data_IF_686667434073
#
_entry.id   IF_686667434073
#
_cell.length_a   1.000
_cell.length_b   1.000
_cell.length_c   1.000
_cell.angle_alpha   90.00
_cell.angle_beta   90.00
_cell.angle_gamma   90.00
#
_symmetry.space_group_name_H-M   'P 1'
#
loop_
_entity.id
_entity.type
_entity.pdbx_description
1 polymer ?
#
# COMPACT_ATOMS: atom_id res chain seq x y z
N UNK A 1 -12.86 16.94 2.58
CA UNK A 1 -11.76 15.84 2.76
C UNK A 1 -11.99 15.01 2.36
N UNK A 2 -11.54 14.16 1.01
CA UNK A 2 -11.84 12.85 0.52
C UNK A 2 -11.38 11.87 0.69
N UNK A 3 -11.50 10.62 0.42
CA UNK A 3 -11.27 9.34 1.08
C UNK A 3 -11.20 8.36 0.05
N UNK A 4 -9.79 8.12 -0.12
CA UNK A 4 -9.78 6.84 -1.11
C UNK A 4 -9.20 5.41 -0.41
N UNK A 5 -9.41 4.69 -1.02
CA UNK A 5 -9.29 3.29 -0.52
C UNK A 5 -8.35 2.58 -1.61
N UNK A 6 -7.30 1.92 -1.18
CA UNK A 6 -6.24 0.77 -1.97
C UNK A 6 -7.46 -0.36 -2.60
N UNK A 7 -7.13 -1.01 -3.61
CA UNK A 7 -7.43 -2.18 -3.90
C UNK A 7 -6.83 -2.73 -5.03
N UNK A 8 -6.64 -4.05 -4.98
CA UNK A 8 -6.48 -4.74 -6.69
C UNK A 8 -7.64 -5.22 -7.26
N UNK A 9 -7.60 -4.20 -8.57
CA UNK A 9 -8.93 -4.42 -9.29
C UNK A 9 -8.85 -6.25 -10.05
N UNK A 10 -7.71 -6.02 -10.35
CA UNK A 10 -7.41 -7.52 -11.32
C UNK A 10 -6.80 -8.73 -10.47
N UNK A 11 -7.04 -8.89 -9.12
CA UNK A 11 -6.37 -10.37 -8.72
C UNK A 11 -7.94 -10.74 -7.67
N UNK A 12 -7.92 -11.57 -7.59
CA UNK A 12 -9.15 -12.38 -6.93
C UNK A 12 -8.22 -12.31 -5.15
N UNK A 13 -7.12 -11.38 -4.62
CA UNK A 13 -6.79 -12.28 -3.48
C UNK A 13 -7.77 -11.21 -2.54
N UNK A 14 -8.75 -12.26 -1.88
CA UNK A 14 -9.46 -11.66 -0.61
C UNK A 14 -8.88 -10.91 0.30
N UNK A 15 -7.55 -11.02 0.56
CA UNK A 15 -6.92 -10.81 1.44
C UNK A 15 -6.12 -8.67 1.28
N UNK A 16 -6.69 -8.70 0.16
CA UNK A 16 -6.26 -7.30 -0.60
C UNK A 16 -7.90 -6.57 0.24
N UNK A 17 -8.72 -7.36 -0.51
CA UNK A 17 -10.45 -7.08 -0.29
C UNK A 17 -10.89 -6.67 1.30
N UNK A 18 -9.95 -7.80 2.10
CA UNK A 18 -9.97 -7.42 3.92
C UNK A 18 -9.06 -6.25 4.46
N UNK A 19 -7.92 -6.18 3.41
CA UNK A 19 -7.17 -4.58 3.90
C UNK A 19 -8.25 -3.56 3.55
N UNK A 20 -9.15 -3.31 2.40
CA UNK A 20 -9.52 -2.64 1.79
C UNK A 20 -10.78 -2.20 2.85
N UNK A 21 -11.71 -3.18 3.40
CA UNK A 21 -12.96 -3.47 4.42
C UNK A 21 -11.97 -2.63 5.44
N UNK A 22 -10.94 -3.18 5.92
CA UNK A 22 -10.17 -2.40 7.54
C UNK A 22 -10.07 -0.76 7.72
N UNK A 23 -9.15 -0.48 6.14
CA UNK A 23 -9.49 0.79 5.97
C UNK A 23 -10.81 1.65 6.20
N UNK A 24 -11.91 1.20 4.86
CA UNK A 24 -12.89 2.02 4.99
C UNK A 24 -13.76 1.96 6.82
N UNK A 25 -13.51 1.46 7.70
CA UNK A 25 -13.83 1.50 9.15
C UNK A 25 -13.45 2.94 9.40
N UNK A 26 -12.02 3.93 9.01
CA UNK A 26 -11.45 4.77 9.60
C UNK A 26 -11.97 5.80 8.61
N UNK A 27 -12.93 5.77 7.60
CA UNK A 27 -13.84 6.45 6.64
C UNK A 27 -14.87 7.08 7.47
N UNK A 28 -14.89 8.04 7.23
CA UNK A 28 -16.64 8.97 7.30
C UNK A 28 -17.46 8.44 5.70
N UNK A 29 -16.68 8.16 5.05
CA UNK A 29 -17.11 7.69 3.84
C UNK A 29 -15.94 7.34 2.29
N UNK A 30 -16.40 6.84 1.76
CA UNK A 30 -15.35 6.43 0.43
C UNK A 30 -15.91 7.18 -0.66
N UNK A 31 -14.53 8.10 -0.75
CA UNK A 31 -14.76 8.74 -2.36
C UNK A 31 -14.22 8.55 -4.00
N UNK A 32 -13.18 7.52 -3.37
CA UNK A 32 -12.66 7.21 -4.41
C UNK A 32 -12.19 5.17 -4.05
N UNK A 33 -12.21 4.38 -5.24
CA UNK A 33 -11.58 3.08 -5.18
C UNK A 33 -10.23 3.46 -6.44
N UNK A 34 -9.07 3.13 -5.21
CA UNK A 34 -8.06 3.46 -6.31
C UNK A 34 -7.31 1.94 -6.46
N UNK A 35 -7.19 1.91 -7.77
CA UNK A 35 -6.00 0.50 -8.06
C UNK A 35 -4.62 1.01 -7.67
N UNK A 36 -4.08 -0.31 -6.67
CA UNK A 36 -2.84 -0.21 -6.52
C UNK A 36 -1.92 -0.48 -7.29
N UNK A 37 -2.71 -1.44 -8.51
CA UNK A 37 -1.61 -1.27 -10.26
C UNK A 37 -1.20 0.03 -10.29
N UNK A 38 -2.38 0.70 -10.58
CA UNK A 38 -2.45 1.84 -11.79
C UNK A 38 -2.09 3.40 -10.85
N UNK A 39 -1.92 3.64 -9.49
CA UNK A 39 -2.02 5.04 -8.81
C UNK A 39 -1.17 6.10 -9.48
N UNK A 40 -0.26 6.07 -10.27
CA UNK A 40 0.68 7.27 -10.93
C UNK A 40 -0.65 7.45 -12.42
N UNK A 41 -1.28 7.09 -12.23
CA UNK A 41 -2.91 7.29 -13.46
C UNK A 41 -3.80 8.14 -12.45
N UNK A 42 -4.05 7.76 -11.35
CA UNK A 42 -5.35 7.90 -11.08
C UNK A 42 -5.17 9.89 -10.58
N UNK A 43 -6.67 10.28 -10.84
CA UNK A 43 -6.71 11.41 -10.83
C UNK A 43 -8.31 12.02 -10.50
N UNK A 44 -8.56 13.04 -9.45
CA UNK A 44 -9.97 13.17 -9.13
C UNK A 44 -10.34 14.11 -10.05
N UNK A 45 -11.91 14.25 -10.49
CA UNK A 45 -12.43 14.82 -11.27
C UNK A 45 -12.42 16.55 -11.25
N UNK A 46 -12.44 17.19 -10.01
CA UNK A 46 -12.14 18.14 -9.24
C UNK A 46 -10.66 18.46 -9.30
N UNK A 47 -9.87 17.62 -9.08
CA UNK A 47 -8.56 18.25 -9.10
C UNK A 47 -8.24 18.42 -7.42
N UNK A 48 -9.18 17.68 -6.39
CA UNK A 48 -8.61 17.73 -4.90
C UNK A 48 -8.05 16.35 -4.62
N UNK A 49 -7.17 16.76 -4.11
CA UNK A 49 -6.61 15.47 -3.23
C UNK A 49 -7.17 14.89 -2.47
N UNK A 50 -6.35 13.54 -2.16
CA UNK A 50 -7.57 12.02 -1.76
C UNK A 50 -6.82 11.83 -0.62
N UNK A 51 -7.10 11.27 0.21
CA UNK A 51 -6.67 11.17 1.91
C UNK A 51 -6.54 9.56 1.44
N UNK A 52 -5.27 8.62 1.34
CA UNK A 52 -5.40 7.30 1.53
C UNK A 52 -4.56 6.51 2.67
N UNK A 53 -4.93 5.65 3.36
CA UNK A 53 -4.39 4.71 3.85
C UNK A 53 -3.38 3.84 2.82
N UNK A 54 -1.95 4.18 2.86
CA UNK A 54 -1.28 3.50 1.99
C UNK A 54 -0.98 1.97 2.37
N UNK A 55 -1.86 0.90 2.52
CA UNK A 55 -1.65 -0.42 3.54
C UNK A 55 -2.12 -1.23 1.91
N UNK A 56 -0.89 -1.68 1.33
CA UNK A 56 -0.93 -3.03 0.62
C UNK A 56 0.56 -3.69 0.80
N UNK A 57 0.70 -4.84 0.04
CA UNK A 57 1.54 -5.42 -0.79
C UNK A 57 1.88 -4.84 -1.56
N UNK A 58 2.81 -3.92 -2.11
CA UNK A 58 3.59 -3.46 -3.74
C UNK A 58 4.23 -4.27 -4.61
N UNK A 59 4.52 -4.37 -5.41
CA UNK A 59 3.66 -4.12 -6.88
C UNK A 59 3.50 -5.19 -7.37
N UNK A 60 3.05 -5.71 -8.31
CA UNK A 60 3.15 -6.49 -9.31
C UNK A 60 3.80 -5.89 -10.51
N UNK A 61 3.35 -4.65 -10.54
CA UNK A 61 3.81 -3.40 -11.74
C UNK A 61 4.60 -2.69 -11.52
N UNK A 62 5.72 -2.88 -11.00
CA UNK A 62 6.84 -2.41 -10.23
C UNK A 62 7.28 -0.90 -10.61
N UNK A 63 6.62 -0.79 -12.30
CA UNK A 63 7.27 0.83 -12.73
C UNK A 63 5.88 1.78 -12.50
N UNK A 64 4.75 1.29 -11.98
CA UNK A 64 3.90 2.11 -11.88
C UNK A 64 4.27 2.74 -10.13
N UNK A 65 5.29 3.35 -10.05
CA UNK A 65 5.57 3.99 -8.92
C UNK A 65 6.75 5.01 -9.17
N UNK A 66 6.22 6.32 -8.79
CA UNK A 66 5.36 6.74 -7.14
C UNK A 66 4.36 6.56 -7.64
N UNK A 67 3.36 7.10 -6.53
CA UNK A 67 1.92 7.40 -6.57
C UNK A 67 1.55 8.62 -7.45
N UNK A 68 0.32 8.93 -7.62
CA UNK A 68 0.15 10.34 -8.59
C UNK A 68 -0.12 11.45 -7.16
N UNK A 69 0.59 12.65 -7.65
CA UNK A 69 0.00 14.01 -6.91
C UNK A 69 -1.52 13.94 -6.17
N UNK A 70 -2.78 13.37 -6.87
CA UNK A 70 -3.95 13.52 -5.70
C UNK A 70 -3.85 12.37 -4.89
N UNK A 71 -3.12 11.52 -4.39
CA UNK A 71 -2.83 10.96 -3.64
C UNK A 71 -2.23 11.71 -2.06
N UNK A 72 -2.77 11.80 -1.38
CA UNK A 72 -2.13 12.37 -0.16
C UNK A 72 -1.83 11.10 1.09
N UNK A 73 -0.63 10.49 0.67
CA UNK A 73 -0.69 9.08 1.47
C UNK A 73 -0.20 9.42 3.00
N UNK A 74 -1.12 8.27 4.09
CA UNK A 74 -0.41 8.09 5.22
C UNK A 74 -0.35 7.04 5.19
N UNK A 75 1.06 6.43 5.60
CA UNK A 75 1.77 5.00 5.42
C UNK A 75 1.60 4.06 6.39
N UNK A 76 0.71 3.05 6.64
CA UNK A 76 0.96 1.83 7.40
C UNK A 76 0.48 0.93 6.96
N UNK A 77 1.24 -0.56 7.11
CA UNK A 77 1.10 -1.68 6.32
C UNK A 77 1.67 -1.70 5.35
N UNK A 78 2.52 -1.22 4.78
CA UNK A 78 3.05 -0.82 3.60
C UNK A 78 4.12 -1.94 3.97
N UNK A 79 3.55 -2.98 2.72
CA UNK A 79 4.93 -4.34 2.35
C UNK A 79 5.62 -4.32 1.17
N UNK A 80 6.35 -4.59 1.18
CA UNK A 80 7.41 -4.90 0.10
C UNK A 80 8.25 -6.29 -0.09
N UNK A 81 8.07 -7.58 -0.40
CA UNK A 81 8.55 -8.45 -0.82
C UNK A 81 8.75 -9.13 -2.31
N UNK A 82 9.98 -9.00 -2.67
CA UNK A 82 10.18 -9.93 -3.68
C UNK A 82 10.62 -11.23 -3.59
N UNK A 83 10.00 -12.17 -3.05
CA UNK A 83 10.06 -13.22 -3.19
C UNK A 83 10.83 -14.10 -4.35
N UNK A 84 11.25 -14.51 -3.88
CA UNK A 84 12.37 -15.79 -4.89
C UNK A 84 11.34 -17.04 -5.28
N UNK A 85 10.49 -17.05 -4.67
CA UNK A 85 9.30 -18.21 -5.06
C UNK A 85 8.29 -17.27 -5.93
N UNK A 86 8.36 -16.46 -6.30
CA UNK A 86 7.49 -15.63 -6.96
C UNK A 86 7.83 -15.72 -8.38
N UNK A 87 9.13 -16.38 -8.86
CA UNK A 87 9.70 -17.14 -10.36
C UNK A 87 8.98 -15.61 -11.49
N UNK A 88 8.99 -14.69 -10.98
CA UNK A 88 8.13 -13.56 -11.83
C UNK A 88 8.79 -13.05 -13.43
N UNK A 89 8.01 -14.06 -14.62
CA UNK A 89 8.61 -13.62 -15.72
C UNK A 89 8.80 -12.54 -15.94
N UNK A 90 9.78 -11.47 -16.30
CA UNK A 90 9.51 -9.99 -17.09
C UNK A 90 9.28 -8.84 -16.20
N UNK A 91 9.66 -8.55 -14.75
CA UNK A 91 9.63 -7.25 -14.25
C UNK A 91 11.12 -6.97 -13.86
N UNK A 92 11.49 -6.63 -14.69
CA UNK A 92 12.92 -6.14 -14.95
C UNK A 92 13.18 -5.27 -13.50
N UNK A 93 12.47 -4.45 -12.76
CA UNK A 93 12.66 -3.79 -11.25
C UNK A 93 12.42 -5.04 -10.49
N UNK A 94 13.19 -5.05 -9.28
CA UNK A 94 13.02 -5.32 -7.89
C UNK A 94 13.20 -4.19 -7.37
N UNK A 95 14.16 -4.03 -5.77
CA UNK A 95 13.67 -2.95 -5.37
C UNK A 95 14.28 -1.54 -5.68
N UNK A 96 14.71 -1.61 -7.53
CA UNK A 96 15.15 -0.53 -7.68
C UNK A 96 13.86 0.98 -7.88
N UNK A 97 12.58 0.46 -7.89
CA UNK A 97 11.52 1.54 -7.62
C UNK A 97 11.23 1.83 -6.56
N UNK A 98 12.23 1.54 -5.34
CA UNK A 98 12.11 2.45 -4.13
C UNK A 98 13.23 2.98 -3.52
N UNK A 99 14.25 3.45 -4.82
CA UNK A 99 15.32 4.17 -4.96
C UNK A 99 14.86 5.44 -6.15
N UNK A 100 15.61 6.88 -6.17
CA UNK A 100 15.91 7.57 -6.99
C UNK A 100 14.25 7.86 -6.77
N UNK A 101 13.40 8.47 -7.88
CA UNK A 101 12.21 9.33 -7.60
C UNK A 101 10.99 8.34 -6.54
N UNK A 102 11.25 7.46 -6.64
CA UNK A 102 10.36 6.43 -5.86
C UNK A 102 11.05 6.62 -4.04
N UNK A 103 12.24 6.57 -3.82
CA UNK A 103 12.80 6.86 -2.22
C UNK A 103 13.02 8.19 -1.91
N UNK A 104 12.25 9.27 -3.35
CA UNK A 104 12.33 10.21 -2.44
C UNK A 104 11.09 10.97 -2.51
N UNK A 105 10.45 10.46 -2.86
CA UNK A 105 8.70 10.27 -2.77
C UNK A 105 8.38 9.72 -1.17
N UNK A 106 8.99 8.18 -1.44
CA UNK A 106 8.89 8.06 -0.02
C UNK A 106 9.41 8.75 1.46
N UNK A 107 10.74 9.16 0.92
CA UNK A 107 10.80 10.72 2.03
C UNK A 107 10.21 11.51 2.35
N UNK A 108 9.43 12.18 1.45
CA UNK A 108 8.57 13.62 1.50
C UNK A 108 7.48 12.91 1.94
N UNK A 109 7.12 11.77 2.40
CA UNK A 109 5.58 11.22 2.80
C UNK A 109 6.50 10.34 4.22
N UNK A 110 6.95 10.52 4.23
CA UNK A 110 7.84 9.48 5.59
C UNK A 110 7.25 9.87 7.07
N UNK A 111 7.26 9.66 8.15
CA UNK A 111 7.84 8.04 8.46
C UNK A 111 6.58 6.74 7.43
N UNK A 112 7.41 5.80 6.75
CA UNK A 112 6.39 5.06 6.36
C UNK A 112 6.33 3.95 7.26
N UNK A 113 5.15 3.32 7.83
CA UNK A 113 4.22 2.58 8.43
C UNK A 113 4.56 0.97 7.61
N UNK A 114 5.38 0.01 8.00
CA UNK A 114 5.66 -1.20 7.36
C UNK A 114 5.06 -2.44 8.11
N UNK A 115 4.52 -2.94 7.50
CA UNK A 115 3.85 -4.27 8.24
C UNK A 115 4.61 -5.31 8.79
N UNK A 116 5.78 -5.60 8.17
CA UNK A 116 6.87 -6.40 8.51
C UNK A 116 8.06 -5.51 9.04
N UNK A 117 9.30 -6.14 10.15
CA UNK A 117 10.11 -5.64 9.94
C UNK A 117 11.45 -5.80 8.89
N UNK A 118 11.55 -6.55 8.16
CA UNK A 118 11.59 -7.15 6.77
C UNK A 118 11.52 -5.65 5.51
N UNK A 119 10.79 -5.54 5.61
CA UNK A 119 10.41 -4.31 4.93
C UNK A 119 11.45 -3.15 5.62
N UNK A 120 11.13 -2.73 6.83
CA UNK A 120 11.14 -2.12 7.15
C UNK A 120 12.41 -1.42 7.94
N UNK A 121 13.68 -3.12 7.32
CA UNK A 121 14.95 -2.31 7.67
C UNK A 121 15.74 -2.31 6.18
N UNK A 122 14.93 -2.71 5.39
CA UNK A 122 14.97 -2.78 3.89
C UNK A 122 14.75 -1.26 3.74
N UNK A 123 13.66 -0.51 3.75
CA UNK A 123 13.39 0.95 3.79
C UNK A 123 14.27 1.66 4.72
N UNK A 124 15.38 1.52 5.82
CA UNK A 124 16.20 1.96 6.78
C UNK A 124 17.61 1.70 5.81
N UNK A 125 17.58 0.98 5.34
CA UNK A 125 19.21 0.50 4.53
C UNK A 125 19.38 1.16 3.62
N UNK A 126 17.99 1.61 2.95
CA UNK A 126 18.53 2.60 1.58
C UNK A 126 17.91 4.09 2.14
N UNK A 127 17.95 4.65 3.39
CA UNK A 127 18.03 5.98 3.87
C UNK A 127 16.28 6.66 4.19
N UNK A 128 15.67 5.74 4.29
CA UNK A 128 14.00 5.99 4.32
C UNK A 128 13.74 5.91 5.68
N UNK A 129 12.98 7.05 6.14
CA UNK A 129 12.45 7.08 7.60
C UNK A 129 11.50 5.55 7.64
N UNK A 130 11.41 5.05 8.80
CA UNK A 130 10.07 3.66 8.53
C UNK A 130 10.15 3.17 9.80
N UNK A 131 9.08 2.86 9.88
CA UNK A 131 8.64 1.85 11.63
C UNK A 131 7.64 0.82 11.35
N UNK A 132 7.83 -0.28 11.96
CA UNK A 132 6.79 -1.42 12.09
C UNK A 132 5.47 -0.66 12.54
N UNK A 133 4.61 -0.77 11.98
CA UNK A 133 2.86 -0.39 12.18
C UNK A 133 1.92 -2.12 12.02
N UNK A 134 2.72 -2.65 11.91
CA UNK A 134 1.52 -3.93 11.40
C UNK A 134 0.71 -3.55 10.40
N UNK A 135 0.04 -5.07 10.03
CA UNK A 135 -0.87 -4.71 9.19
C UNK A 135 -2.34 -4.17 9.39
N UNK A 136 -2.94 -3.40 8.65
CA UNK A 136 -4.85 -2.68 8.82
C UNK A 136 -5.14 -3.52 9.57
N UNK A 137 -5.42 -4.70 8.78
CA UNK A 137 -6.44 -6.04 9.12
C UNK A 137 -6.38 -6.13 11.02
N UNK A 138 -5.22 -6.00 11.57
CA UNK A 138 -5.22 -6.11 12.91
C UNK A 138 -5.83 -5.32 13.48
N UNK A 139 -6.50 -4.65 13.13
CA UNK A 139 -7.58 -3.34 13.33
C UNK A 139 -8.96 -3.94 13.89
N UNK A 140 -9.40 -4.49 12.95
CA UNK A 140 -10.73 -5.68 12.91
C UNK A 140 -10.85 -6.12 14.11
N UNK A 141 -12.10 -6.47 14.77
CA UNK A 141 -12.93 -6.62 15.61
C UNK A 141 -11.79 -8.51 16.09
N UNK A 142 -11.61 -8.86 17.10
CA UNK A 142 -11.70 -10.50 17.35
C UNK A 142 -12.51 -11.41 16.75
N UNK A 143 -12.47 -11.70 15.55
CA UNK A 143 -13.10 -13.03 14.92
C UNK A 143 -13.71 -14.29 16.02
N UNK A 144 -14.91 -14.47 15.91
CA UNK A 144 -15.46 -15.44 16.68
C UNK A 144 -14.68 -16.81 16.30
N UNK A 145 -14.15 -17.77 17.03
CA UNK A 145 -13.90 -18.68 16.93
C UNK A 145 -14.80 -20.05 16.11
N UNK A 146 -15.56 -20.33 15.10
CA UNK A 146 -16.37 -21.05 14.68
C UNK A 146 -14.85 -22.18 14.86
N UNK A 147 -16.40 -23.27 15.51
CA UNK A 147 -15.63 -24.59 15.23
C UNK A 147 -15.70 -25.43 14.05
N UNK A 148 -14.89 -25.64 13.23
CA UNK A 148 -15.28 -26.51 12.17
C UNK A 148 -14.60 -27.56 12.07
N UNK A 149 -15.05 -28.50 13.02
CA UNK A 149 -14.83 -29.79 13.20
C UNK A 149 -13.36 -30.30 13.55
#
# INVERSE_FOLDING_TARGET
MKYGILLNKNNLNIGDDIQAYATAQFYPEVDYFIDRESMPTFKTDDGEPVAVIMNAWYMWKKWNWPPSPYIYPLFVGFHYADHQLAKQPGSPLKYEMLQGEGGAYLNAWGPIGCRDHFTEEHLKAIGVNAYFSGCITLTLPKQKKEDRG
#
